data_IF_771158334402
#
_entry.id   IF_771158334402
#
_cell.length_a   1.000
_cell.length_b   1.000
_cell.length_c   1.000
_cell.angle_alpha   90.00
_cell.angle_beta   90.00
_cell.angle_gamma   90.00
#
_symmetry.space_group_name_H-M   'P 1'
#
loop_
_entity.id
_entity.type
_entity.pdbx_description
1 polymer ?
#
# COMPACT_ATOMS: atom_id res chain seq x y z
N UNK A 1 28.11 22.85 74.25
CA UNK A 1 26.53 21.77 73.31
C UNK A 1 27.08 22.84 71.71
N UNK A 2 28.18 21.41 71.12
CA UNK A 2 28.39 21.96 70.01
C UNK A 2 27.57 20.82 69.06
N UNK A 3 26.58 22.02 68.16
CA UNK A 3 25.58 20.96 67.34
C UNK A 3 26.39 20.84 65.76
N UNK A 4 26.80 19.78 65.27
CA UNK A 4 26.98 19.54 63.98
C UNK A 4 25.65 19.24 63.05
N UNK A 5 25.94 20.29 62.15
CA UNK A 5 24.65 20.47 61.03
C UNK A 5 25.19 19.75 59.99
N UNK A 6 24.78 18.28 59.93
CA UNK A 6 24.99 17.48 58.42
C UNK A 6 24.30 17.48 57.24
N UNK A 7 25.22 18.55 56.60
CA UNK A 7 24.27 18.40 54.90
C UNK A 7 23.76 17.56 54.21
N UNK A 8 22.76 17.59 53.11
CA UNK A 8 22.63 16.68 52.57
C UNK A 8 22.85 16.79 51.18
N UNK A 9 23.46 15.21 50.78
CA UNK A 9 24.27 14.81 49.67
C UNK A 9 23.24 15.25 48.97
N UNK A 10 23.05 16.00 47.68
CA UNK A 10 21.91 15.84 46.49
C UNK A 10 22.54 14.89 45.52
N UNK A 11 22.40 13.89 45.27
CA UNK A 11 22.54 12.84 43.93
C UNK A 11 21.59 13.08 43.21
N UNK A 12 22.24 14.03 42.32
CA UNK A 12 21.66 13.94 40.90
C UNK A 12 21.56 12.45 40.23
N UNK A 13 20.55 12.07 39.68
CA UNK A 13 20.11 10.58 39.26
C UNK A 13 19.75 11.84 37.42
N UNK A 14 21.35 11.64 36.91
CA UNK A 14 21.16 11.72 35.34
C UNK A 14 20.31 10.93 34.87
N UNK A 15 19.23 10.30 34.64
CA UNK A 15 18.22 9.40 34.02
C UNK A 15 19.00 9.59 32.27
N UNK A 16 19.98 8.91 32.16
CA UNK A 16 20.22 8.59 30.50
C UNK A 16 18.97 8.52 29.93
N UNK A 17 19.11 9.82 28.83
CA UNK A 17 18.39 9.36 27.37
C UNK A 17 18.99 8.43 26.82
N UNK A 18 18.87 6.82 26.67
CA UNK A 18 19.48 5.88 26.26
C UNK A 18 19.09 6.32 24.85
N UNK A 19 20.25 6.34 24.28
CA UNK A 19 19.71 6.06 22.74
C UNK A 19 18.90 4.94 22.31
N UNK A 20 17.32 5.72 21.10
CA UNK A 20 16.48 5.31 20.84
C UNK A 20 17.37 4.02 19.80
N UNK A 21 17.26 2.80 20.61
CA UNK A 21 17.83 1.71 18.84
C UNK A 21 18.29 2.23 18.01
N UNK A 22 18.87 2.34 17.52
CA UNK A 22 19.26 2.80 16.36
C UNK A 22 18.62 1.65 15.63
N UNK A 23 17.49 1.51 14.74
CA UNK A 23 16.80 0.35 14.09
C UNK A 23 17.58 0.09 12.97
N UNK A 24 18.38 -1.03 12.96
CA UNK A 24 19.22 -1.64 11.36
C UNK A 24 18.53 -1.17 10.65
N UNK A 25 19.44 -0.68 9.19
CA UNK A 25 18.79 0.40 8.16
C UNK A 25 18.55 -1.14 6.94
N UNK A 26 17.18 -0.78 6.68
CA UNK A 26 16.61 -1.70 6.23
C UNK A 26 17.41 -1.79 4.65
N UNK A 27 17.55 -2.88 4.19
CA UNK A 27 18.18 -2.92 2.90
C UNK A 27 16.98 -3.56 1.88
N UNK A 28 17.01 -2.46 1.04
CA UNK A 28 16.19 -2.39 0.23
C UNK A 28 16.48 -3.33 -1.15
N UNK A 29 17.53 -3.47 -1.47
CA UNK A 29 18.20 -4.22 -2.76
C UNK A 29 17.80 -6.12 -2.55
N UNK A 30 17.44 -6.10 -1.09
CA UNK A 30 17.37 -7.61 -0.81
C UNK A 30 15.62 -7.77 -1.25
N UNK A 31 14.65 -6.84 -1.25
CA UNK A 31 13.62 -6.90 -1.72
C UNK A 31 13.72 -6.60 -3.34
N UNK A 32 14.05 -5.48 -3.72
CA UNK A 32 14.15 -5.61 -5.34
C UNK A 32 15.38 -4.45 -5.40
N UNK A 33 16.90 -4.71 -6.25
CA UNK A 33 17.65 -4.12 -6.45
C UNK A 33 17.28 -2.76 -6.82
N UNK A 34 16.57 -2.31 -7.89
CA UNK A 34 16.08 -1.40 -7.98
C UNK A 34 15.60 -0.33 -7.12
N UNK A 35 15.15 -0.74 -5.94
CA UNK A 35 13.88 0.21 -4.83
C UNK A 35 15.30 0.88 -3.93
N UNK A 36 16.33 0.60 -4.25
CA UNK A 36 17.31 1.13 -3.24
C UNK A 36 17.79 2.31 -4.20
N UNK A 37 17.95 2.27 -5.45
CA UNK A 37 18.05 3.67 -6.46
C UNK A 37 16.96 4.55 -6.57
N UNK A 38 16.01 3.95 -6.06
CA UNK A 38 14.51 4.94 -6.61
C UNK A 38 14.77 6.65 -5.67
N UNK A 39 14.22 7.43 -6.68
CA UNK A 39 15.21 8.79 -6.54
C UNK A 39 13.59 9.33 -5.57
N UNK A 40 13.39 9.15 -4.57
CA UNK A 40 13.18 9.88 -3.18
C UNK A 40 13.14 11.44 -3.40
N UNK A 41 12.09 12.15 -3.12
CA UNK A 41 12.60 13.74 -3.32
C UNK A 41 12.75 14.01 -5.08
N UNK A 42 12.79 13.46 -5.67
CA UNK A 42 12.60 13.64 -7.21
C UNK A 42 11.61 13.85 -8.26
N UNK A 43 11.68 15.10 -8.92
CA UNK A 43 11.10 14.74 -10.06
C UNK A 43 10.19 13.80 -11.05
N UNK A 44 9.37 14.09 -11.51
CA UNK A 44 8.86 12.91 -12.72
C UNK A 44 10.14 12.70 -13.92
N UNK A 45 11.10 13.77 -14.25
CA UNK A 45 12.48 13.29 -14.75
C UNK A 45 13.64 12.23 -14.24
N UNK A 46 13.38 12.81 -12.87
CA UNK A 46 14.29 11.64 -12.17
C UNK A 46 13.83 10.50 -12.21
N UNK A 47 12.36 10.37 -11.68
CA UNK A 47 11.93 8.90 -11.76
C UNK A 47 11.71 7.82 -13.32
N UNK A 48 11.56 9.15 -14.17
CA UNK A 48 11.70 8.20 -15.57
C UNK A 48 13.36 8.24 -16.00
N UNK A 49 14.27 8.60 -15.70
CA UNK A 49 15.54 7.95 -15.75
C UNK A 49 15.71 6.77 -15.07
N UNK A 50 15.25 6.92 -13.93
CA UNK A 50 15.60 5.52 -13.11
C UNK A 50 14.77 4.37 -13.82
N UNK A 51 13.36 5.12 -14.21
CA UNK A 51 12.82 3.74 -14.83
C UNK A 51 13.48 3.28 -16.41
N UNK A 52 13.72 4.23 -17.08
CA UNK A 52 14.41 3.71 -17.84
C UNK A 52 15.52 2.94 -17.65
N UNK A 53 16.46 3.07 -16.82
CA UNK A 53 17.76 2.17 -16.29
C UNK A 53 17.05 0.47 -16.37
N UNK A 54 15.94 0.36 -15.57
CA UNK A 54 15.03 -0.22 -15.16
C UNK A 54 14.97 -1.20 -16.79
N UNK A 55 14.37 -0.27 -17.75
CA UNK A 55 13.91 -0.68 -19.26
C UNK A 55 15.02 -1.16 -19.86
N UNK A 56 15.94 -0.84 -19.52
CA UNK A 56 17.54 -1.04 -20.45
C UNK A 56 18.23 -2.59 -19.79
N UNK A 57 18.29 -2.81 -18.51
CA UNK A 57 18.35 -4.31 -18.42
C UNK A 57 17.56 -5.12 -18.57
N UNK A 58 16.25 -4.73 -19.22
CA UNK A 58 15.04 -6.05 -19.67
C UNK A 58 15.19 -6.01 -20.95
N UNK A 59 15.86 -4.82 -21.98
CA UNK A 59 15.86 -4.83 -23.40
C UNK A 59 17.05 -5.48 -23.94
N UNK A 60 18.13 -4.87 -22.77
CA UNK A 60 19.66 -5.58 -23.45
C UNK A 60 19.40 -7.19 -24.04
N UNK A 61 18.96 -7.96 -23.11
CA UNK A 61 19.45 -9.15 -23.54
C UNK A 61 18.64 -9.06 -25.03
N UNK A 62 17.29 -9.06 -25.12
CA UNK A 62 16.68 -8.52 -26.62
C UNK A 62 17.52 -8.18 -27.72
N UNK A 63 17.90 -7.18 -27.22
CA UNK A 63 18.65 -6.07 -28.15
C UNK A 63 19.79 -7.16 -28.32
N UNK A 64 20.89 -7.60 -27.62
CA UNK A 64 21.59 -8.72 -28.25
C UNK A 64 21.37 -9.82 -29.19
N UNK A 65 20.04 -10.43 -29.07
CA UNK A 65 19.71 -11.78 -29.27
C UNK A 65 18.92 -11.46 -30.85
N UNK A 66 18.86 -9.54 -31.30
CA UNK A 66 18.29 -9.66 -32.68
C UNK A 66 19.30 -9.73 -33.15
N UNK A 67 18.93 -10.26 -34.72
CA UNK A 67 19.87 -10.77 -35.99
C UNK A 67 20.51 -9.85 -36.82
N UNK A 68 19.59 -8.53 -36.75
CA UNK A 68 19.22 -7.34 -37.96
C UNK A 68 19.68 -5.68 -37.21
N UNK A 69 20.01 -5.02 -37.87
CA UNK A 69 20.07 -3.78 -37.48
C UNK A 69 18.74 -3.02 -37.14
N UNK A 70 17.74 -3.36 -37.95
CA UNK A 70 16.48 -2.68 -37.88
C UNK A 70 15.43 -3.25 -36.77
N UNK A 71 15.62 -4.54 -36.33
CA UNK A 71 15.42 -4.98 -35.05
C UNK A 71 16.01 -4.44 -33.92
N UNK A 72 17.11 -4.30 -33.88
CA UNK A 72 17.86 -3.09 -32.47
C UNK A 72 17.17 -2.10 -32.80
N UNK A 73 17.51 -1.49 -33.65
CA UNK A 73 16.51 0.07 -33.90
C UNK A 73 15.36 0.13 -32.97
N UNK A 74 13.97 -1.29 -33.67
CA UNK A 74 12.76 -1.18 -32.98
C UNK A 74 12.82 -1.50 -32.25
N UNK A 75 13.56 -2.22 -31.38
CA UNK A 75 13.45 -2.54 -29.76
C UNK A 75 13.79 -1.30 -28.71
N UNK A 76 15.09 -0.23 -29.30
CA UNK A 76 15.56 0.58 -28.40
C UNK A 76 14.06 1.69 -28.63
N UNK A 77 13.76 1.66 -30.17
CA UNK A 77 12.60 3.42 -30.20
C UNK A 77 11.18 2.53 -29.52
N UNK A 78 11.09 1.25 -28.98
CA UNK A 78 10.24 0.76 -28.19
C UNK A 78 10.70 1.51 -26.64
N UNK A 79 11.68 0.92 -26.33
CA UNK A 79 12.53 1.48 -24.69
C UNK A 79 11.73 3.36 -24.46
N UNK A 80 12.40 3.94 -25.90
CA UNK A 80 12.51 5.04 -25.47
C UNK A 80 10.76 5.40 -25.28
N UNK A 81 10.08 5.23 -26.31
CA UNK A 81 8.52 5.18 -26.41
C UNK A 81 8.05 4.84 -24.77
N UNK A 82 8.43 4.06 -23.88
CA UNK A 82 7.66 3.24 -22.95
C UNK A 82 8.15 4.58 -21.79
N UNK A 83 9.36 4.74 -21.94
CA UNK A 83 9.61 6.28 -21.28
C UNK A 83 9.37 7.21 -21.50
N UNK A 84 8.85 7.37 -22.34
CA UNK A 84 8.07 9.11 -23.30
C UNK A 84 6.32 8.93 -22.53
N UNK A 85 6.14 7.64 -22.66
CA UNK A 85 4.42 7.42 -22.42
C UNK A 85 4.49 7.42 -20.61
N UNK A 86 5.44 6.75 -19.93
CA UNK A 86 5.52 7.12 -18.69
C UNK A 86 5.37 8.28 -18.35
N UNK A 87 6.38 9.72 -18.68
CA UNK A 87 6.61 10.76 -18.30
C UNK A 87 5.39 11.71 -18.42
N UNK A 88 4.62 11.46 -19.92
CA UNK A 88 3.54 12.16 -20.49
C UNK A 88 2.03 11.65 -19.77
N UNK A 89 2.17 10.55 -18.55
CA UNK A 89 0.91 10.04 -18.37
C UNK A 89 0.66 10.47 -16.52
N UNK A 90 1.26 11.30 -16.14
CA UNK A 90 1.01 11.83 -14.98
C UNK A 90 -0.38 12.21 -14.75
N UNK A 91 -1.04 11.57 -13.31
CA UNK A 91 -2.47 11.73 -12.77
C UNK A 91 -2.07 12.83 -11.81
N UNK A 92 -3.30 13.61 -11.95
CA UNK A 92 -3.64 14.90 -10.78
C UNK A 92 -4.60 14.54 -9.93
N UNK A 93 -4.44 14.43 -8.24
CA UNK A 93 -5.56 14.74 -7.30
C UNK A 93 -6.02 15.63 -7.33
N UNK A 94 -6.79 16.42 -8.60
CA UNK A 94 -6.80 17.50 -8.06
C UNK A 94 -9.03 18.17 -7.59
N UNK A 95 -9.21 16.85 -7.64
CA UNK A 95 -10.48 17.03 -7.18
C UNK A 95 -11.64 16.17 -8.34
N UNK A 96 -10.98 15.79 -9.37
CA UNK A 96 -11.69 15.30 -9.90
C UNK A 96 -11.14 13.45 -9.81
N UNK A 97 -12.31 12.56 -10.47
CA UNK A 97 -12.45 11.60 -10.43
C UNK A 97 -11.32 11.09 -11.67
N UNK A 98 -10.71 9.92 -11.10
CA UNK A 98 -9.67 9.22 -12.16
C UNK A 98 -9.44 8.00 -12.51
N UNK A 99 -10.59 7.43 -11.23
CA UNK A 99 -10.74 5.61 -11.26
C UNK A 99 -9.81 5.25 -10.43
N UNK A 100 -8.62 6.22 -10.29
CA UNK A 100 -7.48 4.97 -9.06
C UNK A 100 -8.12 5.16 -7.65
N UNK A 101 -9.76 5.76 -7.46
CA UNK A 101 -9.89 5.67 -6.19
C UNK A 101 -10.59 4.32 -5.70
N UNK A 102 -11.17 3.34 -6.54
CA UNK A 102 -11.50 2.24 -6.42
C UNK A 102 -10.36 0.94 -7.41
N UNK A 103 -9.14 1.42 -6.90
CA UNK A 103 -8.22 0.55 -7.14
C UNK A 103 -7.69 -0.12 -6.35
N UNK A 104 -6.98 -1.28 -6.34
CA UNK A 104 -5.72 -1.72 -5.40
C UNK A 104 -4.59 -0.37 -4.15
N UNK A 105 -4.78 0.76 -4.92
CA UNK A 105 -4.42 1.50 -4.09
C UNK A 105 -5.05 2.56 -3.77
N UNK A 106 -6.56 2.69 -3.51
CA UNK A 106 -7.34 3.31 -3.23
C UNK A 106 -7.08 3.62 -1.82
N UNK A 107 -7.48 5.14 -1.01
CA UNK A 107 -6.87 5.14 0.13
C UNK A 107 -5.51 5.54 0.34
N UNK A 108 -4.50 5.48 -0.50
CA UNK A 108 -3.07 5.79 -0.56
C UNK A 108 -2.94 7.13 -0.96
N UNK A 109 -3.65 7.98 -1.57
CA UNK A 109 -3.40 9.31 -1.64
C UNK A 109 -4.30 10.33 -1.51
N UNK A 110 -4.72 11.26 -1.28
CA UNK A 110 -5.32 12.52 -1.05
C UNK A 110 -6.12 13.42 -2.52
N UNK A 111 -7.54 13.68 -2.84
CA UNK A 111 -7.87 13.79 -3.75
C UNK A 111 -8.16 15.46 -3.11
N UNK A 112 -8.01 16.18 -3.89
CA UNK A 112 -7.78 17.75 -4.29
C UNK A 112 -6.82 18.07 -3.26
N UNK A 113 -5.37 17.71 -3.45
CA UNK A 113 -4.50 17.76 -3.07
C UNK A 113 -3.27 17.84 -3.87
N UNK A 114 -2.22 18.57 -3.86
CA UNK A 114 -0.85 18.58 -4.49
C UNK A 114 -0.67 16.92 -4.83
N UNK A 115 -1.18 16.07 -4.82
CA UNK A 115 -0.72 15.11 -4.79
C UNK A 115 -0.70 14.50 -6.78
N UNK A 116 0.11 13.36 -6.80
CA UNK A 116 -0.11 12.88 -8.17
C UNK A 116 0.44 11.73 -8.39
N UNK A 117 0.10 10.77 -9.15
CA UNK A 117 0.44 9.60 -9.50
C UNK A 117 0.73 9.37 -11.12
N UNK A 118 2.17 8.76 -11.01
CA UNK A 118 2.42 8.11 -12.27
C UNK A 118 2.30 6.67 -12.07
N UNK A 119 2.22 5.79 -12.98
CA UNK A 119 1.91 4.71 -13.31
C UNK A 119 2.16 3.73 -14.82
N UNK A 120 3.60 2.66 -14.41
CA UNK A 120 4.02 2.05 -15.63
C UNK A 120 3.56 0.40 -14.98
N UNK A 121 2.83 -0.24 -16.71
CA UNK A 121 2.33 -1.17 -16.27
C UNK A 121 3.01 -2.19 -16.68
N UNK A 122 3.73 -3.24 -15.87
CA UNK A 122 4.40 -4.57 -16.18
C UNK A 122 3.49 -5.78 -16.17
N UNK A 123 4.20 -6.57 -17.02
CA UNK A 123 3.73 -8.24 -16.79
C UNK A 123 3.29 -8.46 -15.89
N UNK A 124 4.25 -8.65 -14.79
CA UNK A 124 4.23 -8.74 -13.48
C UNK A 124 3.01 -7.94 -12.55
N UNK A 125 2.70 -6.84 -12.63
CA UNK A 125 2.21 -6.06 -11.98
C UNK A 125 1.96 -4.69 -12.41
N UNK A 126 1.24 -3.53 -11.72
CA UNK A 126 1.44 -2.04 -12.26
C UNK A 126 2.58 -1.62 -10.80
N UNK A 127 3.04 -0.32 -11.08
CA UNK A 127 4.28 0.21 -10.87
C UNK A 127 3.55 1.72 -10.50
N UNK A 128 3.32 2.04 -9.40
CA UNK A 128 2.62 3.02 -8.85
C UNK A 128 3.92 3.94 -8.17
N UNK A 129 4.21 5.43 -8.69
CA UNK A 129 5.15 6.47 -8.14
C UNK A 129 4.21 7.54 -7.85
N UNK A 130 4.08 8.07 -6.64
CA UNK A 130 3.29 8.66 -6.01
C UNK A 130 4.26 9.98 -5.90
N UNK A 131 3.66 11.11 -5.81
CA UNK A 131 4.38 12.82 -5.88
C UNK A 131 3.41 13.29 -5.16
N UNK A 132 4.02 14.04 -4.39
CA UNK A 132 3.63 15.04 -3.55
C UNK A 132 4.32 16.89 -3.60
N UNK A 133 3.56 17.42 -4.11
CA UNK A 133 4.34 18.87 -4.88
C UNK A 133 5.40 18.11 -5.79
N UNK A 134 4.80 17.67 -6.98
CA UNK A 134 6.01 17.40 -7.89
C UNK A 134 7.22 16.84 -7.63
N UNK A 135 7.19 15.90 -5.69
CA UNK A 135 8.39 15.10 -5.63
C UNK A 135 8.27 13.60 -5.31
N UNK A 136 8.80 12.75 -5.59
CA UNK A 136 8.25 11.27 -5.22
C UNK A 136 8.63 11.01 -4.00
N UNK A 137 7.44 10.37 -3.24
CA UNK A 137 7.54 10.38 -1.95
C UNK A 137 7.40 8.70 -1.87
N UNK A 138 6.66 8.35 -2.30
CA UNK A 138 6.38 6.84 -2.10
C UNK A 138 6.22 6.36 -3.35
N UNK A 139 6.39 4.91 -3.32
CA UNK A 139 6.51 3.95 -4.84
C UNK A 139 5.28 2.76 -4.08
N UNK A 140 4.82 2.32 -5.35
CA UNK A 140 3.80 1.02 -5.09
C UNK A 140 3.63 -0.16 -5.81
N UNK A 141 4.30 -1.54 -5.72
CA UNK A 141 3.90 -2.15 -6.92
C UNK A 141 3.23 -3.28 -6.42
N UNK A 142 2.42 -3.32 -7.26
CA UNK A 142 0.64 -4.62 -7.17
C UNK A 142 1.08 -5.61 -8.21
N UNK A 143 1.79 -6.98 -6.92
CA UNK A 143 2.18 -8.00 -7.61
C UNK A 143 0.81 -9.35 -7.74
N UNK A 144 0.66 -10.21 -8.43
CA UNK A 144 -0.04 -11.23 -8.46
C UNK A 144 0.99 -12.42 -7.86
N UNK A 145 0.49 -12.84 -7.01
CA UNK A 145 1.38 -14.06 -5.68
C UNK A 145 0.73 -15.13 -6.43
N UNK A 146 1.62 -15.91 -6.25
CA UNK A 146 1.22 -17.27 -6.75
C UNK A 146 1.03 -18.05 -5.05
N UNK A 147 1.73 -17.27 -3.90
CA UNK A 147 1.57 -17.99 -2.51
C UNK A 147 0.75 -17.36 -1.93
N UNK A 148 0.28 -18.19 -0.33
CA UNK A 148 -0.33 -17.54 0.68
C UNK A 148 0.19 -16.18 1.07
N UNK A 149 -0.51 -15.49 1.26
CA UNK A 149 -0.14 -13.62 2.34
C UNK A 149 0.64 -14.05 3.39
N UNK A 150 0.39 -15.16 4.50
CA UNK A 150 1.67 -15.29 5.60
C UNK A 150 3.06 -15.58 4.78
N UNK A 151 3.26 -16.32 3.53
CA UNK A 151 4.38 -16.76 3.29
C UNK A 151 5.11 -15.62 2.51
N UNK A 152 4.17 -14.47 1.90
CA UNK A 152 4.67 -13.22 1.58
C UNK A 152 5.24 -12.29 2.58
N UNK A 153 4.65 -12.12 3.76
CA UNK A 153 5.22 -11.98 5.04
C UNK A 153 6.62 -12.53 5.30
N UNK A 154 6.77 -13.64 5.90
CA UNK A 154 7.96 -14.63 5.94
C UNK A 154 9.22 -14.10 5.05
N UNK A 155 9.05 -13.86 3.66
CA UNK A 155 9.89 -13.59 2.44
C UNK A 155 10.70 -12.69 3.19
N UNK A 156 9.37 -11.53 3.26
CA UNK A 156 10.16 -10.17 3.26
C UNK A 156 11.11 -10.42 4.61
N UNK A 157 10.66 -11.11 5.49
CA UNK A 157 10.99 -10.86 6.99
C UNK A 157 12.63 -11.60 7.04
N UNK A 158 12.78 -12.80 6.25
CA UNK A 158 14.11 -13.22 5.60
C UNK A 158 14.58 -12.42 5.44
N UNK A 159 14.51 -10.93 4.54
CA UNK A 159 15.54 -10.27 3.77
C UNK A 159 15.71 -8.85 4.54
N UNK A 160 14.51 -8.41 5.27
CA UNK A 160 14.16 -7.45 6.07
C UNK A 160 14.44 -7.43 7.83
N UNK A 161 14.12 -8.50 8.48
CA UNK A 161 14.12 -9.25 9.52
C UNK A 161 12.70 -9.11 10.04
N UNK A 162 11.91 -9.62 11.25
CA UNK A 162 11.18 -9.20 11.57
C UNK A 162 10.34 -7.87 11.82
N UNK A 163 8.90 -7.76 11.19
CA UNK A 163 8.27 -6.85 10.90
C UNK A 163 7.70 -5.81 12.13
N UNK A 164 7.74 -5.00 12.24
CA UNK A 164 7.37 -3.88 13.11
C UNK A 164 5.92 -3.96 13.43
N UNK A 165 5.47 -4.22 12.28
CA UNK A 165 4.09 -4.35 12.69
C UNK A 165 3.21 -5.49 11.89
N UNK A 166 2.49 -6.23 12.34
CA UNK A 166 1.42 -7.26 11.56
C UNK A 166 -0.79 -6.54 12.06
N UNK A 167 -1.11 -6.90 11.06
CA UNK A 167 -2.39 -6.42 11.22
C UNK A 167 -3.20 -7.40 10.65
N UNK A 168 -3.97 -8.06 10.97
CA UNK A 168 -4.59 -9.44 11.24
C UNK A 168 -6.56 -8.78 10.85
N UNK A 169 -6.68 -9.75 9.78
CA UNK A 169 -8.58 -9.69 9.69
C UNK A 169 -8.99 -10.43 10.70
N UNK A 170 -10.13 -10.13 11.48
CA UNK A 170 -10.83 -10.58 12.19
C UNK A 170 -12.43 -10.99 11.68
N UNK A 171 -12.82 -11.94 12.25
CA UNK A 171 -13.99 -12.56 11.91
C UNK A 171 -15.49 -11.94 12.37
N UNK A 172 -16.57 -12.36 11.95
CA UNK A 172 -18.02 -11.21 12.52
C UNK A 172 -17.64 -11.46 14.16
N UNK A 173 -16.98 -12.62 14.75
CA UNK A 173 -16.70 -12.40 16.35
C UNK A 173 -15.64 -11.95 16.40
N UNK A 174 -15.18 -11.15 16.45
CA UNK A 174 -14.13 -10.09 16.32
C UNK A 174 -12.81 -11.38 17.01
N UNK A 175 -12.44 -12.41 16.49
CA UNK A 175 -11.21 -13.37 16.34
C UNK A 175 -10.22 -13.29 14.65
N UNK A 176 -9.22 -13.10 15.00
CA UNK A 176 -8.33 -12.72 14.13
C UNK A 176 -8.13 -14.13 13.43
N UNK A 177 -8.15 -14.08 12.13
CA UNK A 177 -8.61 -15.08 11.02
C UNK A 177 -6.93 -15.47 10.31
N UNK A 178 -6.45 -14.00 9.86
CA UNK A 178 -5.28 -13.74 9.06
C UNK A 178 -4.45 -12.30 8.59
N UNK A 179 -3.32 -13.00 8.81
CA UNK A 179 -2.44 -11.66 8.33
C UNK A 179 -2.88 -10.90 6.92
N UNK A 180 -3.44 -8.98 6.95
CA UNK A 180 -3.99 -8.42 6.54
C UNK A 180 -3.07 -7.29 5.67
N UNK A 181 -1.89 -7.25 6.64
CA UNK A 181 -0.65 -6.05 6.40
C UNK A 181 0.40 -6.22 7.05
N UNK A 182 1.63 -6.05 6.59
CA UNK A 182 2.79 -6.30 7.57
C UNK A 182 3.66 -4.69 7.40
N UNK A 183 4.47 -4.22 8.28
CA UNK A 183 5.28 -3.35 8.18
C UNK A 183 6.92 -3.46 8.47
N UNK A 184 7.42 -3.10 7.84
CA UNK A 184 8.89 -3.21 8.11
C UNK A 184 9.42 -1.58 8.57
N UNK A 185 10.09 -0.71 8.90
CA UNK A 185 10.81 0.84 9.03
C UNK A 185 12.19 0.61 9.77
N UNK A 186 12.98 1.66 9.06
CA UNK A 186 13.83 2.20 9.63
C UNK A 186 13.93 3.76 9.37
N UNK A 187 14.78 4.46 9.77
CA UNK A 187 15.06 6.09 9.78
C UNK A 187 14.19 6.93 8.37
N UNK A 188 14.71 5.61 7.48
CA UNK A 188 14.76 6.48 6.31
C UNK A 188 13.47 5.62 5.62
N UNK A 189 13.00 4.72 5.50
CA UNK A 189 11.68 4.09 4.45
C UNK A 189 10.73 3.33 5.66
N UNK A 190 9.95 3.30 5.27
CA UNK A 190 9.04 2.39 5.61
C UNK A 190 8.19 1.60 4.72
N UNK A 191 8.33 -0.03 4.82
CA UNK A 191 8.16 -0.82 3.32
C UNK A 191 7.00 -1.40 4.02
N UNK A 192 5.64 -1.44 3.49
CA UNK A 192 4.51 -2.32 3.85
C UNK A 192 3.50 -3.14 2.83
N UNK A 193 3.90 -3.70 3.08
CA UNK A 193 2.69 -5.45 2.68
C UNK A 193 1.39 -5.39 2.87
N UNK A 194 0.26 -5.49 2.28
CA UNK A 194 -0.88 -5.03 1.79
C UNK A 194 -1.52 -6.17 1.28
N UNK A 195 -2.08 -7.11 1.90
CA UNK A 195 -3.48 -8.07 1.22
C UNK A 195 -4.23 -7.27 0.42
N UNK A 196 -4.50 -7.22 -1.03
CA UNK A 196 -5.65 -6.60 -1.77
C UNK A 196 -6.46 -8.11 -2.32
N UNK A 197 -6.09 -8.65 -1.99
CA UNK A 197 -6.53 -9.93 -2.95
C UNK A 197 -7.81 -10.24 -3.48
N UNK A 198 -8.62 -10.29 -2.08
CA UNK A 198 -10.24 -10.18 -1.84
C UNK A 198 -10.90 -9.54 -3.26
N UNK A 199 -10.62 -8.47 -3.51
CA UNK A 199 -11.72 -7.07 -4.03
C UNK A 199 -10.85 -7.22 -5.57
N UNK A 200 -9.19 -7.38 -5.52
CA UNK A 200 -8.75 -6.89 -6.27
C UNK A 200 -7.44 -7.75 -7.27
N UNK A 201 -7.42 -9.08 -6.61
CA UNK A 201 -6.58 -10.07 -6.85
C UNK A 201 -5.12 -9.89 -6.95
N UNK A 202 -4.29 -9.06 -6.06
CA UNK A 202 -3.52 -8.26 -6.04
C UNK A 202 -2.57 -8.56 -4.43
N UNK A 203 -1.78 -8.40 -4.16
CA UNK A 203 -0.58 -7.73 -3.09
C UNK A 203 0.31 -6.78 -3.35
N UNK A 204 -0.25 -5.37 -2.81
CA UNK A 204 0.40 -4.47 -2.75
C UNK A 204 1.69 -3.75 -1.64
N UNK A 205 2.80 -4.06 -2.55
CA UNK A 205 3.85 -3.82 -1.85
C UNK A 205 4.10 -2.48 -2.17
N UNK A 206 4.08 -1.16 -0.71
CA UNK A 206 4.56 -0.17 -0.80
C UNK A 206 5.89 0.15 0.02
N UNK A 207 6.91 0.84 -0.37
CA UNK A 207 7.57 1.89 0.23
C UNK A 207 7.44 3.14 0.02
N UNK A 208 7.79 3.79 1.07
CA UNK A 208 7.37 5.25 2.03
C UNK A 208 8.59 5.49 2.34
N UNK A 209 9.30 7.16 1.67
CA UNK A 209 10.77 8.21 2.12
C UNK A 209 9.96 8.61 3.05
N UNK A 210 10.22 8.00 4.50
CA UNK A 210 9.99 8.77 5.71
C UNK A 210 10.07 10.57 6.02
N UNK A 211 11.20 11.32 5.05
CA UNK A 211 11.71 12.32 5.68
C UNK A 211 10.49 13.02 4.97
N UNK A 212 10.09 12.72 3.93
CA UNK A 212 8.49 13.20 3.69
C UNK A 212 7.27 12.66 3.86
N UNK A 213 7.19 11.43 4.38
CA UNK A 213 5.73 10.76 4.47
C UNK A 213 5.80 11.26 5.60
N UNK A 214 6.34 11.34 7.09
CA UNK A 214 6.09 11.94 8.00
C UNK A 214 5.72 13.65 8.69
N UNK A 215 6.11 14.05 7.41
CA UNK A 215 5.41 15.13 6.90
C UNK A 215 4.19 15.64 5.73
N UNK A 216 3.79 14.16 5.50
CA UNK A 216 3.00 14.69 4.33
C UNK A 216 1.61 15.29 5.04
N UNK A 217 0.97 15.04 5.91
CA UNK A 217 -0.18 15.84 6.33
C UNK A 217 0.00 17.18 6.23
N UNK A 218 1.19 17.90 6.70
CA UNK A 218 1.21 19.32 6.69
C UNK A 218 1.00 20.02 5.00
N UNK A 219 2.10 18.88 3.99
CA UNK A 219 2.24 19.31 2.74
C UNK A 219 0.85 18.45 2.09
N UNK A 220 -0.67 18.15 2.71
CA UNK A 220 -1.73 18.28 2.40
C UNK A 220 -2.64 19.14 2.79
N UNK A 221 -1.84 20.05 3.20
CA UNK A 221 -2.81 21.11 4.06
C UNK A 221 -3.33 21.42 5.71
N UNK A 222 -2.82 20.16 6.49
CA UNK A 222 -3.43 19.83 7.97
C UNK A 222 -4.44 18.02 7.26
N UNK A 223 -4.50 17.80 6.65
CA UNK A 223 -5.43 16.98 6.10
C UNK A 223 -4.86 15.35 5.92
N UNK A 224 -5.32 14.37 6.32
CA UNK A 224 -4.49 12.75 6.33
C UNK A 224 -5.65 12.18 5.44
N UNK A 225 -5.06 11.72 4.65
CA UNK A 225 -5.72 10.44 3.38
C UNK A 225 -6.87 9.19 4.30
N UNK A 226 -7.13 9.19 5.33
CA UNK A 226 -7.85 8.71 6.46
C UNK A 226 -9.32 9.26 6.30
N UNK A 227 -9.35 10.84 6.50
CA UNK A 227 -10.60 11.65 6.65
C UNK A 227 -11.28 11.32 5.30
N UNK A 228 -10.38 11.11 4.73
CA UNK A 228 -11.35 11.01 3.04
C UNK A 228 -12.15 9.18 2.94
N UNK A 229 -12.04 8.20 3.69
CA UNK A 229 -12.21 7.14 3.86
C UNK A 229 -12.01 6.66 5.22
N UNK A 230 -12.91 6.68 6.19
CA UNK A 230 -13.09 6.49 7.61
C UNK A 230 -11.80 5.26 7.81
N UNK A 231 -11.34 4.88 8.42
CA UNK A 231 -10.12 3.75 8.81
C UNK A 231 -10.92 2.11 8.43
N UNK A 232 -10.10 1.47 7.71
CA UNK A 232 -10.29 0.55 7.24
C UNK A 232 -11.37 0.72 5.62
N UNK A 233 -10.95 0.14 4.59
CA UNK A 233 -11.34 0.61 3.57
C UNK A 233 -13.13 -0.41 3.37
N UNK A 234 -13.99 0.68 3.40
CA UNK A 234 -15.19 -0.17 3.89
C UNK A 234 -15.84 -1.20 2.80
N UNK A 235 -15.22 -1.14 1.75
CA UNK A 235 -15.34 -2.35 0.60
C UNK A 235 -15.32 -3.61 1.60
N UNK A 236 -13.90 -3.49 2.50
CA UNK A 236 -13.20 -4.62 2.44
C UNK A 236 -13.94 -4.95 3.75
N UNK A 237 -14.06 -4.50 4.48
CA UNK A 237 -14.90 -4.42 5.80
C UNK A 237 -16.51 -4.92 5.60
N UNK A 238 -17.35 -3.98 5.32
CA UNK A 238 -18.73 -4.97 4.48
C UNK A 238 -18.21 -6.40 4.11
N UNK A 239 -17.05 -6.58 2.84
CA UNK A 239 -17.36 -7.97 2.34
C UNK A 239 -17.10 -9.06 3.80
N UNK A 240 -15.76 -8.48 4.51
CA UNK A 240 -15.35 -9.45 5.17
C UNK A 240 -16.42 -9.63 6.93
N UNK A 241 -17.03 -8.71 7.19
CA UNK A 241 -17.80 -8.85 7.95
C UNK A 241 -19.29 -9.24 7.92
N UNK A 242 -19.22 -9.72 6.35
CA UNK A 242 -20.68 -10.39 5.66
C UNK A 242 -21.91 -9.50 6.70
N UNK A 243 -21.86 -8.36 6.16
CA UNK A 243 -23.51 -7.69 5.92
C UNK A 243 -23.90 -7.83 4.86
N UNK A 244 -24.24 -8.98 4.46
CA UNK A 244 -25.20 -9.81 3.86
C UNK A 244 -25.99 -10.43 4.83
N UNK A 245 -27.13 -9.21 5.15
CA UNK A 245 -28.33 -10.16 5.65
C UNK A 245 -28.49 -11.48 5.30
N UNK A 246 -28.01 -12.64 5.73
CA UNK A 246 -27.63 -13.97 5.29
C UNK A 246 -28.83 -14.27 4.34
N UNK A 247 -28.62 -14.23 2.77
CA UNK A 247 -29.39 -14.57 1.85
C UNK A 247 -30.00 -15.57 2.17
N UNK A 248 -29.98 -17.16 3.17
CA UNK A 248 -30.90 -17.63 3.53
C UNK A 248 -31.59 -17.44 4.67
N UNK A 249 -31.65 -16.12 5.41
CA UNK A 249 -32.52 -15.86 6.66
C UNK A 249 -33.54 -14.65 5.51
N UNK A 250 -32.62 -14.09 4.45
CA UNK A 250 -34.27 -12.94 3.68
C UNK A 250 -35.21 -14.22 2.91
N UNK A 251 -34.79 -15.38 2.29
CA UNK A 251 -35.05 -16.76 1.68
C UNK A 251 -35.83 -17.13 2.73
N UNK A 252 -35.59 -17.43 4.01
CA UNK A 252 -36.55 -17.91 5.09
C UNK A 252 -37.59 -17.21 5.14
N UNK A 253 -37.30 -15.66 5.91
CA UNK A 253 -38.63 -14.94 5.63
C UNK A 253 -39.80 -14.69 4.82
N UNK A 254 -38.90 -14.41 3.24
CA UNK A 254 -39.78 -14.53 1.99
C UNK A 254 -40.78 -16.28 2.34
N UNK A 255 -40.19 -16.87 2.31
CA UNK A 255 -40.56 -18.28 2.25
C UNK A 255 -42.18 -18.59 3.78
N UNK A 256 -41.82 -17.80 5.01
CA UNK A 256 -42.59 -17.61 5.92
C UNK A 256 -43.75 -16.47 5.72
N UNK A 257 -43.41 -15.93 4.58
CA UNK A 257 -44.64 -14.78 4.21
C UNK A 257 -45.18 -15.36 3.19
N UNK A 258 -44.77 -15.99 2.40
CA UNK A 258 -45.98 -16.67 1.32
C UNK A 258 -46.58 -18.37 1.90
N UNK A 259 -46.19 -18.17 2.94
CA UNK A 259 -46.83 -19.38 3.23
C UNK A 259 -47.86 -19.20 4.25
N UNK A 260 -48.24 -18.04 4.68
CA UNK A 260 -48.93 -17.39 5.66
C UNK A 260 -50.02 -16.65 4.81
N UNK A 261 -49.49 -16.61 3.47
CA UNK A 261 -50.51 -15.64 2.70
C UNK A 261 -51.04 -17.01 1.84
N UNK A 262 -50.55 -17.91 1.61
CA UNK A 262 -51.28 -19.17 1.23
C UNK A 262 -52.16 -19.88 2.43
N UNK A 263 -51.97 -20.12 3.59
CA UNK A 263 -52.96 -19.79 4.60
C UNK A 263 -53.98 -19.48 4.78
N UNK A 264 -53.98 -17.93 4.82
CA UNK A 264 -55.14 -16.93 4.33
C UNK A 264 -56.21 -17.28 3.14
N UNK A 265 -55.22 -17.68 2.18
CA UNK A 265 -55.84 -17.56 0.90
C UNK A 265 -57.22 -18.92 1.15
N UNK A 266 -56.94 -19.49 1.34
CA UNK A 266 -57.14 -21.11 2.03
C UNK A 266 -58.81 -20.89 2.95
N UNK A 267 -58.27 -20.29 4.00
CA UNK A 267 -59.32 -19.69 4.86
C UNK A 267 -60.40 -19.45 4.04
N UNK A 268 -60.01 -18.03 2.93
CA UNK A 268 -61.12 -17.12 2.60
C UNK A 268 -62.41 -18.40 1.43
N UNK A 269 -61.50 -19.37 1.22
CA UNK A 269 -62.05 -20.34 0.11
C UNK A 269 -63.23 -21.30 0.56
N UNK A 270 -63.40 -21.24 2.22
CA UNK A 270 -64.30 -22.40 2.50
C UNK A 270 -65.49 -22.12 2.90
N UNK A 271 -65.74 -20.57 2.98
CA UNK A 271 -67.54 -19.67 3.01
C UNK A 271 -67.99 -19.97 1.73
#
# INVERSE_FOLDING_TARGET
>A
MRSLALAPLLVVLLLGMMPKDAQAALDLRRVDTFLAELPYGGDIDAVARWLQKRLEQRYAPKIKAALDDNERAKLRAQLDREVFDFRSRVIVFDGRRTGYEVSPIAGEFLVGSNESLAVYRERQGDLYFFFINGRLWKFGRADRPDSPFADRIATHSRRLGKPDRVVNSHDARGREVAPVKAAWQDDRVTVRLWNRRLLYGYDVLFVQHRPIADRIDELRGGRAASDQHGGVDPDLESFLLGEGEDEEDELRRKELEHRHEHEQRVEHRSD
#
